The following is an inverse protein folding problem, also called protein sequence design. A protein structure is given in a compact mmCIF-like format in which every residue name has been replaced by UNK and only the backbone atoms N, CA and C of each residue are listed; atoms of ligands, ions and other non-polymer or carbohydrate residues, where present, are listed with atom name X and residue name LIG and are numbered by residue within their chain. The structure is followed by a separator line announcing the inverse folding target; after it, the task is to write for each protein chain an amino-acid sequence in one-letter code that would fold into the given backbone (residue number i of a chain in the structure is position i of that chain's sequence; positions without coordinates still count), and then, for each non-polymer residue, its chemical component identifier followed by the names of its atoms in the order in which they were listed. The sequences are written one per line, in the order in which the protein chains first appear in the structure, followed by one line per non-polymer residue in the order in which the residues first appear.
data_IF_590945929158
#
_entry.id   IF_590945929158
#
_cell.length_a   1.000
_cell.length_b   1.000
_cell.length_c   1.000
_cell.angle_alpha   90.00
_cell.angle_beta   90.00
_cell.angle_gamma   90.00
#
_symmetry.space_group_name_H-M   'P 1'
#
loop_
_entity.id
_entity.type
_entity.pdbx_description
1 polymer ?
#
# COMPACT_ATOMS: atom_id res chain seq x y z
N UNK A 1 5.63 -21.03 -0.60
CA UNK A 1 5.32 -20.06 0.72
C UNK A 1 4.57 -18.59 -0.14
N UNK A 2 3.63 -18.68 0.02
CA UNK A 2 2.76 -17.43 -0.51
C UNK A 2 2.97 -16.30 0.85
N UNK A 3 3.54 -14.85 -0.08
CA UNK A 3 3.45 -14.48 0.83
C UNK A 3 2.64 -13.26 0.06
N UNK A 4 1.44 -12.59 0.34
CA UNK A 4 0.75 -11.55 -0.67
C UNK A 4 0.72 -10.16 0.79
N UNK A 5 1.52 -8.91 0.23
CA UNK A 5 1.75 -7.74 0.40
C UNK A 5 0.57 -6.74 0.20
N UNK A 6 -0.14 -6.22 0.96
CA UNK A 6 -0.98 -5.51 0.95
C UNK A 6 -0.73 -3.87 1.35
N UNK A 7 -1.35 -3.05 1.44
CA UNK A 7 -1.49 -1.41 1.45
C UNK A 7 -2.65 -1.19 2.39
N UNK A 8 -2.18 -0.58 3.22
CA UNK A 8 -3.33 0.13 4.32
C UNK A 8 -2.93 1.67 4.52
N UNK A 9 -4.43 2.14 4.80
CA UNK A 9 -3.54 3.84 4.46
C UNK A 9 -4.87 4.62 4.87
N UNK A 10 -4.91 5.56 5.35
CA UNK A 10 -6.01 6.76 5.30
C UNK A 10 -6.85 6.81 4.25
N UNK A 11 -6.69 7.11 3.12
CA UNK A 11 -7.41 7.18 1.93
C UNK A 11 -8.35 5.83 1.89
N UNK A 12 -9.65 6.28 1.65
CA UNK A 12 -10.80 5.17 1.65
C UNK A 12 -10.69 3.79 0.44
N UNK A 13 -10.09 4.08 -0.51
CA UNK A 13 -9.14 3.69 -1.22
C UNK A 13 -8.06 2.46 -1.14
N UNK A 14 -7.62 3.02 0.12
CA UNK A 14 -6.60 2.00 0.85
C UNK A 14 -7.40 1.29 2.29
N UNK A 15 -8.71 1.63 2.17
CA UNK A 15 -9.41 1.01 3.17
C UNK A 15 -9.35 1.67 4.49
N UNK A 16 -9.18 3.03 4.59
CA UNK A 16 -9.29 4.10 5.91
C UNK A 16 -8.72 3.09 7.05
N UNK A 17 -7.35 2.74 7.14
CA UNK A 17 -7.02 1.72 7.73
C UNK A 17 -7.55 0.57 8.51
N UNK A 18 -8.63 -0.23 7.98
CA UNK A 18 -9.37 -1.26 8.06
C UNK A 18 -8.63 -2.07 7.11
N UNK A 19 -8.08 -3.19 7.63
CA UNK A 19 -6.97 -4.28 7.11
C UNK A 19 -8.22 -5.20 6.24
N UNK A 20 -9.11 -5.39 6.13
CA UNK A 20 -10.27 -6.21 5.13
C UNK A 20 -10.23 -5.53 4.38
N UNK A 21 -10.58 -4.03 4.08
CA UNK A 21 -10.58 -3.35 2.83
C UNK A 21 -9.18 -2.81 2.26
N UNK A 22 -8.31 -3.16 2.79
CA UNK A 22 -6.84 -3.10 2.64
C UNK A 22 -6.60 -3.39 0.72
N UNK A 23 -5.74 -2.66 -0.10
CA UNK A 23 -5.36 -2.89 -1.40
C UNK A 23 -4.15 -4.15 -1.49
N UNK A 24 -4.35 -4.64 -2.26
CA UNK A 24 -3.70 -5.90 -2.57
C UNK A 24 -2.85 -5.41 -3.46
N UNK A 25 -1.41 -5.62 -3.11
CA UNK A 25 0.12 -5.02 -3.90
C UNK A 25 0.15 -6.58 -4.86
N UNK A 26 0.62 -6.08 -6.37
CA UNK A 26 0.84 -7.58 -7.55
C UNK A 26 2.51 -7.04 -6.86
N UNK A 27 3.10 -8.03 -6.84
CA UNK A 27 4.37 -8.78 -7.43
C UNK A 27 5.02 -8.25 -8.69
N UNK A 28 5.97 -7.48 -8.71
CA UNK A 28 6.96 -7.37 -10.27
C UNK A 28 8.39 -7.87 -9.78
N UNK A 29 9.38 -8.00 -10.94
CA UNK A 29 10.06 -8.48 -10.88
C UNK A 29 11.17 -7.48 -10.58
N UNK A 30 12.22 -8.08 -9.44
CA UNK A 30 13.11 -7.48 -8.57
C UNK A 30 13.03 -6.84 -7.22
N UNK A 31 12.00 -8.30 -6.74
CA UNK A 31 10.93 -7.69 -5.28
C UNK A 31 10.63 -6.43 -5.07
N UNK A 32 10.22 -5.81 -6.25
CA UNK A 32 9.15 -4.57 -6.21
C UNK A 32 7.68 -5.22 -5.79
N UNK A 33 6.78 -4.45 -5.10
CA UNK A 33 5.83 -4.31 -5.09
C UNK A 33 4.51 -3.28 -5.45
N UNK A 34 4.05 -3.75 -6.18
CA UNK A 34 3.26 -2.39 -7.00
C UNK A 34 1.31 -2.34 -6.84
N UNK A 35 0.99 -0.89 -6.89
CA UNK A 35 -0.76 -1.01 -6.93
C UNK A 35 -0.32 0.57 -7.36
N UNK A 36 -2.01 0.93 -8.15
CA UNK A 36 -2.04 2.11 -8.95
C UNK A 36 -3.32 2.09 -7.98
N UNK A 37 -3.41 3.36 -7.00
CA UNK A 37 -4.49 4.35 -6.71
C UNK A 37 -5.02 4.92 -7.39
N UNK A 38 -6.42 4.95 -7.93
CA UNK A 38 -7.14 5.91 -8.32
C UNK A 38 -7.62 6.87 -7.32
N UNK A 39 -6.97 8.05 -7.29
CA UNK A 39 -7.28 9.14 -5.89
C UNK A 39 -7.64 10.29 -6.34
N UNK A 40 -8.70 11.49 -5.98
CA UNK A 40 -8.67 12.29 -6.76
C UNK A 40 -8.03 13.74 -6.25
N UNK A 41 -7.03 14.40 -6.02
CA UNK A 41 -6.31 15.13 -5.19
C UNK A 41 -7.46 16.16 -4.58
N UNK A 42 -8.52 16.22 -5.09
CA UNK A 42 -8.96 17.56 -4.45
C UNK A 42 -9.56 16.84 -3.41
N UNK A 43 -9.94 15.59 -3.28
CA UNK A 43 -11.12 14.77 -1.98
C UNK A 43 -9.91 14.43 -1.43
N UNK A 44 -8.08 14.51 -1.61
CA UNK A 44 -7.54 13.58 -0.82
C UNK A 44 -5.79 13.96 -1.34
N UNK A 45 -5.25 14.99 -0.88
CA UNK A 45 -4.21 15.80 -1.60
C UNK A 45 -2.79 15.31 -1.06
N UNK A 46 -3.06 14.64 0.35
CA UNK A 46 -2.02 13.77 1.17
C UNK A 46 -2.53 12.17 1.49
N UNK A 47 -2.15 11.69 1.40
CA UNK A 47 -2.17 10.17 2.00
C UNK A 47 -1.17 9.39 2.73
N UNK A 48 -1.86 8.86 3.43
CA UNK A 48 -0.75 7.77 5.04
C UNK A 48 -0.67 6.63 4.43
N UNK A 49 0.03 5.72 4.35
CA UNK A 49 -0.08 4.56 4.43
C UNK A 49 1.27 3.89 4.67
N UNK A 50 0.66 2.22 5.08
CA UNK A 50 1.64 1.01 5.43
C UNK A 50 1.23 -0.10 4.99
N UNK A 51 2.53 -0.57 4.58
CA UNK A 51 2.71 -2.08 3.67
C UNK A 51 2.53 -3.34 5.17
N UNK A 52 1.24 -4.36 4.53
CA UNK A 52 1.14 -5.37 5.57
C UNK A 52 1.77 -6.65 4.70
N UNK A 53 2.46 -7.48 5.36
CA UNK A 53 2.31 -8.62 4.97
C UNK A 53 1.57 -9.61 5.64
N UNK A 54 1.11 -10.56 4.60
CA UNK A 54 -0.03 -11.27 4.94
C UNK A 54 0.50 -12.92 4.51
N UNK A 55 0.87 -13.72 5.14
CA UNK A 55 1.00 -15.33 5.48
C UNK A 55 -0.08 -15.91 4.97
N UNK A 56 -0.29 -16.72 3.98
CA UNK A 56 -1.50 -17.63 4.20
C UNK A 56 -2.07 -18.50 5.19
N UNK A 57 -0.73 -18.99 6.16
CA UNK A 57 -0.97 -19.86 7.16
C UNK A 57 -0.53 -18.83 8.12
N UNK A 58 -0.09 -17.95 8.37
CA UNK A 58 0.80 -17.37 9.26
C UNK A 58 0.09 -15.56 9.87
N UNK A 59 0.79 -15.07 10.92
CA UNK A 59 0.24 -13.57 11.45
C UNK A 59 0.68 -12.75 10.10
N UNK A 60 -0.64 -11.87 10.62
CA UNK A 60 -0.41 -10.41 9.78
C UNK A 60 0.55 -9.66 10.22
N UNK A 61 1.63 -9.41 9.47
CA UNK A 61 3.38 -8.74 9.89
C UNK A 61 2.76 -7.29 9.09
N UNK A 62 2.90 -6.31 9.67
CA UNK A 62 3.09 -4.67 9.54
C UNK A 62 4.50 -4.33 9.17
N UNK A 63 4.41 -3.53 8.53
CA UNK A 63 5.94 -2.88 7.77
C UNK A 63 6.43 -1.96 9.01
N UNK A 64 7.35 -2.20 9.43
CA UNK A 64 8.69 -1.48 10.79
C UNK A 64 8.20 0.30 10.60
N UNK A 65 8.67 0.89 11.54
CA UNK A 65 8.57 2.21 11.45
C UNK A 65 7.28 2.97 11.51
N UNK A 66 7.29 4.05 10.84
CA UNK A 66 6.22 5.44 10.72
C UNK A 66 6.11 4.97 9.53
N UNK A 67 4.29 5.62 9.42
CA UNK A 67 3.57 5.55 8.42
C UNK A 67 4.42 6.41 7.21
N UNK A 68 4.63 5.85 5.93
CA UNK A 68 4.21 6.61 4.58
C UNK A 68 3.21 7.62 4.17
N UNK A 69 3.80 8.69 3.88
CA UNK A 69 2.86 9.22 3.30
C UNK A 69 3.13 9.89 1.78
N UNK A 70 2.39 9.71 1.14
CA UNK A 70 2.31 10.53 -0.30
C UNK A 70 1.08 11.62 -0.67
N UNK A 71 1.95 12.55 -1.49
CA UNK A 71 0.79 13.44 -1.88
C UNK A 71 0.46 13.04 -3.44
N UNK A 72 -0.58 13.64 -3.44
CA UNK A 72 -1.60 13.32 -5.01
C UNK A 72 -1.32 14.53 -5.58
N UNK A 73 -0.55 13.95 -6.76
CA UNK A 73 -0.11 15.49 -7.55
C UNK A 73 -1.56 15.56 -8.96
N UNK A 74 -1.83 16.47 -8.37
CA UNK A 74 -3.22 17.11 -9.65
C UNK A 74 -2.63 17.13 -10.83
N UNK A 75 -3.64 16.28 -11.72
CA UNK A 75 -3.14 15.77 -13.34
C UNK A 75 -2.54 14.41 -13.71
N UNK A 76 -2.04 14.09 -12.33
CA UNK A 76 -1.23 12.71 -12.33
C UNK A 76 -2.34 11.30 -12.76
N UNK A 77 -2.52 10.44 -13.11
CA UNK A 77 -2.77 9.98 -14.07
C UNK A 77 -3.61 8.65 -12.90
N UNK A 78 -2.53 8.87 -11.69
CA UNK A 78 -2.98 7.56 -10.48
C UNK A 78 -1.50 7.73 -9.94
N UNK A 79 -1.36 7.55 -8.46
CA UNK A 79 -0.29 6.91 -7.73
C UNK A 79 -0.17 5.97 -7.99
N UNK A 80 0.71 5.89 -8.17
CA UNK A 80 2.04 4.77 -8.06
C UNK A 80 2.44 4.29 -6.64
N UNK A 81 2.41 3.37 -5.60
CA UNK A 81 3.19 3.24 -4.83
C UNK A 81 3.81 1.79 -4.88
N UNK A 82 5.20 2.17 -4.56
CA UNK A 82 6.15 1.00 -4.79
C UNK A 82 6.85 0.58 -3.46
N UNK A 83 7.08 -0.65 -2.96
CA UNK A 83 7.35 -0.95 -2.29
C UNK A 83 8.28 -2.28 -2.32
N UNK A 84 9.57 -2.41 -1.29
CA UNK A 84 10.75 -3.13 -1.90
C UNK A 84 11.09 -4.19 -0.27
N UNK A 85 10.51 -5.38 -0.36
CA UNK A 85 11.10 -6.41 0.27
C UNK A 85 12.24 -6.46 0.31
N UNK A 86 13.11 -5.78 0.91
CA UNK A 86 14.68 -6.07 1.16
C UNK A 86 14.72 -6.62 1.98
N UNK A 87 14.38 -8.28 2.27
CA UNK A 87 15.28 -9.26 3.23
C UNK A 87 14.90 -8.70 4.89
N UNK A 88 13.44 -9.64 5.29
CA UNK A 88 13.57 -9.45 6.54
C UNK A 88 14.69 -10.22 7.35
#
# INVERSE_FOLDING_TARGET
MGQDVWLVGSAPALGAWDLFAALPLRWTDGHVWRATLEVSPADTPRIEYKAVLKCTDGPTVWEGGANKAADVIPGAAGLSLSHDFAEW
#
